data_IF_342781054731
#
_entry.id   IF_342781054731
#
_cell.length_a   1.000
_cell.length_b   1.000
_cell.length_c   1.000
_cell.angle_alpha   90.00
_cell.angle_beta   90.00
_cell.angle_gamma   90.00
#
_symmetry.space_group_name_H-M   'P 1'
#
loop_
_entity.id
_entity.type
_entity.pdbx_description
1 polymer ?
#
# COMPACT_ATOMS: atom_id res chain seq x y z
N UNK A 1 22.97 -29.49 -1.77
CA UNK A 1 22.73 -29.33 -0.83
C UNK A 1 21.57 -28.39 -0.99
N UNK A 2 19.67 -28.51 -0.58
CA UNK A 2 19.27 -27.74 -0.29
C UNK A 2 19.22 -26.76 1.29
N UNK A 3 19.55 -25.80 1.00
CA UNK A 3 18.86 -25.10 2.07
C UNK A 3 17.79 -25.29 2.85
N UNK A 4 18.03 -25.65 4.39
CA UNK A 4 16.40 -25.83 4.96
C UNK A 4 15.48 -24.37 4.61
N UNK A 5 14.47 -24.93 4.41
CA UNK A 5 13.32 -23.66 4.18
C UNK A 5 12.85 -23.28 5.91
N UNK A 6 13.42 -21.94 5.73
CA UNK A 6 13.36 -21.78 7.41
C UNK A 6 11.91 -21.44 7.11
N UNK A 7 10.89 -21.27 8.35
CA UNK A 7 9.76 -20.62 8.07
C UNK A 7 9.52 -18.99 8.98
N UNK A 8 8.80 -18.41 8.80
CA UNK A 8 8.81 -16.56 8.46
C UNK A 8 9.35 -16.38 10.25
N UNK A 9 8.63 -17.28 11.29
CA UNK A 9 8.86 -17.27 12.70
C UNK A 9 10.10 -17.68 12.79
N UNK A 10 10.59 -18.77 12.25
CA UNK A 10 11.93 -19.32 12.55
C UNK A 10 13.02 -17.99 12.06
N UNK A 11 13.00 -17.23 10.66
CA UNK A 11 13.79 -16.39 10.26
C UNK A 11 13.71 -15.25 11.32
N UNK A 12 12.69 -14.49 12.05
CA UNK A 12 12.54 -13.63 12.61
C UNK A 12 12.73 -14.12 14.62
N UNK A 13 12.61 -15.57 14.90
CA UNK A 13 13.08 -15.37 15.94
C UNK A 13 14.80 -15.94 15.91
N UNK A 14 15.39 -16.38 15.08
CA UNK A 14 16.79 -16.24 14.46
C UNK A 14 17.55 -15.21 15.08
N UNK A 15 16.57 -14.14 13.89
CA UNK A 15 17.16 -12.63 14.34
C UNK A 15 17.09 -11.53 15.79
N UNK A 16 15.72 -12.54 16.44
CA UNK A 16 15.63 -11.59 17.68
C UNK A 16 16.35 -12.19 18.57
N UNK A 17 17.52 -13.07 19.06
CA UNK A 17 18.00 -13.50 19.92
C UNK A 17 19.06 -14.50 19.85
N UNK A 18 20.36 -14.01 19.92
CA UNK A 18 21.60 -14.68 20.68
C UNK A 18 20.60 -14.99 22.23
N UNK A 19 20.70 -17.05 22.24
CA UNK A 19 19.70 -17.63 23.01
C UNK A 19 20.42 -19.42 22.84
N UNK A 20 20.83 -20.27 23.65
CA UNK A 20 21.53 -21.50 23.55
C UNK A 20 20.64 -22.40 23.31
N UNK A 21 19.81 -22.38 22.52
CA UNK A 21 18.44 -23.38 22.16
C UNK A 21 18.49 -24.03 20.66
N UNK A 22 18.93 -24.43 20.18
CA UNK A 22 19.18 -24.97 19.08
C UNK A 22 18.36 -25.34 18.44
N UNK A 23 17.84 -25.75 17.09
CA UNK A 23 16.79 -26.14 16.53
C UNK A 23 15.72 -26.86 16.95
N UNK A 24 16.01 -27.87 17.47
CA UNK A 24 15.04 -28.75 18.62
C UNK A 24 14.34 -27.87 19.44
N UNK A 25 14.19 -26.69 19.64
CA UNK A 25 13.43 -25.91 20.77
C UNK A 25 12.40 -25.56 20.00
N UNK A 26 12.50 -25.18 19.11
CA UNK A 26 11.20 -24.47 18.13
C UNK A 26 10.11 -25.69 18.12
N UNK A 27 10.25 -26.78 18.38
CA UNK A 27 9.35 -27.72 18.09
C UNK A 27 8.94 -28.60 19.25
N UNK A 28 9.35 -27.75 20.04
CA UNK A 28 8.67 -28.36 21.49
C UNK A 28 7.73 -27.09 22.74
N UNK A 29 7.53 -26.09 22.31
CA UNK A 29 6.92 -24.93 23.15
C UNK A 29 5.64 -24.29 22.05
N UNK A 30 4.22 -24.82 22.53
CA UNK A 30 3.20 -24.04 22.22
C UNK A 30 2.76 -23.59 20.91
N UNK A 31 3.69 -24.11 19.99
CA UNK A 31 3.40 -22.95 18.54
C UNK A 31 1.57 -22.48 17.94
N UNK A 32 0.69 -22.25 19.05
CA UNK A 32 -0.46 -22.29 18.77
C UNK A 32 -1.03 -21.54 19.85
N UNK A 33 -0.50 -21.24 20.70
CA UNK A 33 -1.42 -20.05 21.16
C UNK A 33 -0.49 -18.61 20.84
N UNK A 34 -0.95 -17.73 20.59
CA UNK A 34 -1.16 -16.34 20.27
C UNK A 34 -0.22 -15.44 21.68
N UNK A 35 0.90 -15.79 21.53
CA UNK A 35 1.61 -14.90 22.97
C UNK A 35 1.11 -13.72 22.58
N UNK A 36 1.36 -13.04 23.80
CA UNK A 36 0.72 -11.02 23.36
C UNK A 36 2.11 -10.33 22.52
N UNK A 37 2.10 -9.48 21.31
CA UNK A 37 2.93 -8.56 21.07
C UNK A 37 3.76 -8.44 21.65
N UNK A 38 5.02 -8.14 21.05
CA UNK A 38 6.24 -7.90 21.67
C UNK A 38 6.13 -6.21 22.10
N UNK A 39 6.14 -5.83 23.16
CA UNK A 39 6.29 -4.03 23.10
C UNK A 39 7.27 -3.72 22.30
N UNK A 40 6.77 -2.21 21.76
CA UNK A 40 7.53 -1.71 20.95
C UNK A 40 8.42 -0.27 21.48
N UNK A 41 9.44 0.07 21.63
CA UNK A 41 9.54 1.62 21.96
C UNK A 41 10.32 2.53 20.49
N UNK A 42 9.71 3.42 20.94
CA UNK A 42 10.64 4.32 19.40
C UNK A 42 11.71 4.64 19.72
N UNK A 43 12.74 4.82 18.74
CA UNK A 43 13.59 4.97 18.40
C UNK A 43 14.55 6.52 18.15
N UNK A 44 15.61 7.05 18.84
CA UNK A 44 16.14 8.43 18.80
C UNK A 44 16.01 9.04 17.10
N UNK A 45 15.21 10.45 17.09
CA UNK A 45 15.18 10.81 15.80
C UNK A 45 16.12 11.02 14.91
N UNK A 46 17.46 10.44 15.02
CA UNK A 46 18.79 11.10 14.24
C UNK A 46 18.94 9.23 13.64
N UNK A 47 18.98 8.09 14.40
CA UNK A 47 19.08 6.81 13.58
C UNK A 47 17.72 7.07 13.10
N UNK A 48 16.43 6.96 13.63
CA UNK A 48 14.96 6.95 12.67
C UNK A 48 15.24 7.63 11.20
N UNK A 49 15.72 8.72 11.49
CA UNK A 49 15.82 9.29 10.10
C UNK A 49 17.13 8.19 9.15
N UNK A 50 18.18 8.11 9.45
CA UNK A 50 19.38 7.16 8.93
C UNK A 50 18.61 6.05 8.02
N UNK A 51 18.03 5.37 9.62
CA UNK A 51 17.37 4.35 8.55
C UNK A 51 16.28 4.20 7.66
N UNK A 52 15.22 5.24 7.85
CA UNK A 52 14.47 6.23 6.79
C UNK A 52 14.96 6.42 5.45
N UNK A 53 15.84 6.55 5.48
CA UNK A 53 16.50 7.59 4.06
C UNK A 53 17.37 5.95 3.94
N UNK A 54 18.11 5.10 4.61
CA UNK A 54 18.90 4.01 4.11
C UNK A 54 17.31 2.81 3.19
N UNK A 55 16.38 2.64 3.62
CA UNK A 55 15.54 2.18 3.10
C UNK A 55 14.23 2.00 2.30
N UNK A 56 14.25 3.59 1.78
CA UNK A 56 13.68 4.29 1.26
C UNK A 56 12.98 3.28 0.33
N UNK A 57 11.85 3.25 0.00
CA UNK A 57 11.03 2.48 -0.75
C UNK A 57 11.02 3.18 -2.33
N UNK A 58 11.13 2.44 -3.14
CA UNK A 58 10.63 2.71 -4.72
C UNK A 58 9.09 2.56 -5.14
N UNK A 59 8.50 3.47 -5.88
CA UNK A 59 7.01 2.89 -5.70
C UNK A 59 6.83 2.96 -7.75
N UNK A 60 6.23 2.00 -8.40
CA UNK A 60 6.04 1.88 -9.68
C UNK A 60 4.34 2.06 -9.84
N UNK A 61 3.77 3.21 -10.11
CA UNK A 61 2.58 3.25 -10.50
C UNK A 61 1.91 2.27 -11.44
N UNK A 62 0.75 2.46 -11.71
CA UNK A 62 0.31 1.74 -12.80
C UNK A 62 0.08 3.56 -14.22
N UNK A 63 0.07 3.10 -15.26
CA UNK A 63 0.29 4.26 -16.33
C UNK A 63 -1.35 4.96 -16.09
N UNK A 64 -2.58 4.50 -15.60
CA UNK A 64 -3.62 5.23 -15.49
C UNK A 64 -4.09 5.75 -14.22
N UNK A 65 -3.08 5.42 -12.92
CA UNK A 65 -3.10 6.42 -11.67
C UNK A 65 -3.19 7.72 -11.64
N UNK A 66 -3.88 8.09 -10.62
CA UNK A 66 -4.23 9.54 -10.45
C UNK A 66 -4.30 10.20 -9.20
N UNK A 67 -3.91 9.06 -7.75
CA UNK A 67 -4.20 9.82 -6.93
C UNK A 67 -2.53 8.63 -6.24
N UNK A 68 -1.60 9.85 -6.49
CA UNK A 68 -0.05 9.57 -6.11
C UNK A 68 -0.33 10.05 -4.36
N UNK A 69 0.93 9.14 -3.68
CA UNK A 69 1.07 9.83 -2.70
C UNK A 69 1.54 11.27 -2.46
N UNK A 70 0.79 11.95 -1.82
CA UNK A 70 0.84 14.16 -0.96
C UNK A 70 0.78 14.09 0.17
N UNK A 71 1.41 15.14 0.60
CA UNK A 71 1.52 15.76 1.97
C UNK A 71 -0.30 16.35 2.18
N UNK A 72 -0.92 15.76 3.10
CA UNK A 72 -2.22 16.05 3.43
C UNK A 72 -2.40 17.32 4.10
N UNK A 73 -1.32 18.24 5.20
CA UNK A 73 -1.45 19.13 5.88
C UNK A 73 -1.46 20.38 4.69
N UNK A 74 -1.36 20.81 3.42
CA UNK A 74 -2.19 22.05 2.45
C UNK A 74 -3.56 21.77 2.62
N UNK A 75 -4.17 20.57 3.14
CA UNK A 75 -6.01 20.53 3.03
C UNK A 75 -6.01 20.13 4.40
N UNK A 76 -5.53 20.67 5.40
CA UNK A 76 -6.70 20.98 6.82
C UNK A 76 -7.15 22.46 6.80
N UNK A 77 -8.03 21.27 7.55
CA UNK A 77 -9.34 22.40 7.71
C UNK A 77 -10.20 22.32 9.43
N UNK A 78 -10.74 23.26 10.01
CA UNK A 78 -11.22 23.25 11.34
C UNK A 78 -12.83 22.93 10.95
N UNK A 79 -13.12 21.74 12.14
CA UNK A 79 -13.98 21.21 12.26
C UNK A 79 -14.23 21.03 13.72
N UNK A 80 -15.31 21.34 14.62
CA UNK A 80 -15.88 22.09 16.01
C UNK A 80 -14.39 22.69 16.80
N UNK A 81 -13.64 22.82 16.09
CA UNK A 81 -12.52 23.25 16.59
C UNK A 81 -10.96 22.68 16.65
N UNK A 82 -11.02 21.89 16.08
CA UNK A 82 -9.88 20.52 16.08
C UNK A 82 -9.62 20.57 14.44
N UNK A 83 -8.41 20.15 14.34
CA UNK A 83 -7.49 20.34 12.90
C UNK A 83 -7.94 18.98 11.92
N UNK A 84 -8.62 19.01 11.43
CA UNK A 84 -9.48 17.60 10.38
C UNK A 84 -8.64 17.93 9.05
N UNK A 85 -8.52 16.81 7.77
CA UNK A 85 -8.56 16.88 6.55
C UNK A 85 -10.18 16.42 6.29
N UNK A 86 -10.56 17.35 5.93
CA UNK A 86 -12.37 16.71 5.03
C UNK A 86 -11.88 16.19 3.37
N UNK A 87 -12.65 15.55 2.92
CA UNK A 87 -12.42 14.48 2.03
C UNK A 87 -12.92 15.61 0.76
N UNK A 88 -13.59 16.68 0.88
CA UNK A 88 -13.98 17.94 -0.07
C UNK A 88 -12.18 18.67 -0.36
N UNK A 89 -11.96 18.94 0.76
CA UNK A 89 -10.73 19.87 0.81
C UNK A 89 -9.44 19.27 0.15
N UNK A 90 -9.44 17.81 1.15
CA UNK A 90 -8.55 17.02 0.33
C UNK A 90 -8.87 16.57 -1.23
N UNK A 91 -9.81 15.91 -1.73
CA UNK A 91 -9.89 15.74 -3.16
C UNK A 91 -10.26 16.73 -4.11
N UNK A 92 -10.36 17.97 -3.92
CA UNK A 92 -10.41 19.20 -5.07
C UNK A 92 -9.02 20.05 -4.94
N UNK A 93 -8.71 20.15 -3.41
CA UNK A 93 -6.94 20.57 -3.44
C UNK A 93 -6.29 20.05 -4.19
N UNK A 94 -6.17 18.40 -4.16
CA UNK A 94 -5.46 17.41 -4.62
C UNK A 94 -5.41 17.68 -6.17
N UNK A 95 -7.01 17.91 -6.70
CA UNK A 95 -7.22 17.77 -8.28
C UNK A 95 -6.66 19.33 -8.79
N UNK A 96 -6.93 20.09 -8.11
CA UNK A 96 -6.32 21.67 -8.56
C UNK A 96 -4.84 21.53 -8.86
N UNK A 97 -4.63 21.61 -8.28
CA UNK A 97 -2.98 21.27 -7.77
C UNK A 97 -1.89 20.21 -8.61
N UNK A 98 -2.83 19.17 -9.35
CA UNK A 98 -2.42 18.16 -9.83
C UNK A 98 -2.43 18.83 -11.48
N UNK A 99 -3.89 19.61 -11.68
CA UNK A 99 -4.10 20.02 -12.85
C UNK A 99 -3.18 21.21 -13.15
N UNK A 100 -2.86 22.16 -12.07
CA UNK A 100 -2.03 23.29 -12.55
C UNK A 100 -0.59 22.98 -12.53
N UNK A 101 0.10 21.93 -11.95
CA UNK A 101 1.34 21.11 -11.92
C UNK A 101 1.63 20.04 -13.00
N UNK A 102 0.52 20.05 -13.76
CA UNK A 102 0.79 18.53 -14.61
C UNK A 102 1.66 17.43 -14.04
N UNK A 103 1.89 17.65 -12.47
CA UNK A 103 2.07 17.12 -11.60
C UNK A 103 1.69 16.54 -10.34
N UNK A 104 1.90 15.22 -9.60
CA UNK A 104 1.81 14.80 -8.20
C UNK A 104 1.91 16.05 -7.58
N UNK A 105 0.83 16.65 -6.89
CA UNK A 105 1.55 17.77 -5.83
C UNK A 105 1.93 17.15 -4.55
N UNK A 106 2.61 18.14 -4.30
CA UNK A 106 3.29 17.47 -2.53
C UNK A 106 3.86 16.13 -2.74
N UNK A 107 4.58 15.01 -3.50
CA UNK A 107 4.66 14.20 -3.26
C UNK A 107 5.41 13.78 -1.91
N UNK A 108 4.85 12.86 -1.45
CA UNK A 108 5.89 13.15 0.65
C UNK A 108 4.99 11.24 1.16
N UNK A 109 6.25 10.72 1.48
CA UNK A 109 6.12 9.64 2.01
C UNK A 109 6.40 10.05 3.76
N UNK A 110 5.79 9.74 4.66
CA UNK A 110 5.67 9.51 6.25
C UNK A 110 6.48 8.75 6.86
N UNK A 111 7.55 9.00 7.71
CA UNK A 111 8.24 7.64 8.34
C UNK A 111 8.16 7.40 9.76
N UNK A 112 8.13 6.02 10.34
CA UNK A 112 8.04 6.08 11.94
C UNK A 112 9.06 4.36 11.86
N UNK A 113 10.17 4.88 13.13
CA UNK A 113 10.80 4.10 13.58
C UNK A 113 10.71 2.99 14.74
N UNK A 114 10.22 2.27 15.11
CA UNK A 114 9.97 1.54 16.47
C UNK A 114 10.99 0.18 16.71
N UNK A 115 11.60 -0.01 17.81
CA UNK A 115 12.34 -0.69 17.90
C UNK A 115 11.49 -1.97 19.14
N UNK A 116 11.79 -3.20 18.66
CA UNK A 116 11.11 -4.84 19.58
C UNK A 116 12.12 -4.65 20.97
N UNK A 117 11.46 -4.13 22.24
CA UNK A 117 12.03 -4.52 23.54
C UNK A 117 12.72 -5.87 23.92
N UNK A 118 14.34 -5.99 24.22
CA UNK A 118 14.94 -7.47 24.47
C UNK A 118 15.46 -7.66 22.59
N UNK A 119 15.18 -7.13 21.58
CA UNK A 119 15.74 -7.19 20.43
C UNK A 119 16.68 -6.57 19.65
N UNK A 120 17.35 -6.85 18.19
CA UNK A 120 18.08 -6.30 17.72
C UNK A 120 16.99 -5.54 16.64
N UNK A 121 15.59 -6.22 16.49
CA UNK A 121 15.28 -5.83 15.87
C UNK A 121 14.31 -4.25 16.04
N UNK A 122 14.62 -3.69 14.76
CA UNK A 122 13.58 -2.47 14.32
C UNK A 122 12.79 -2.46 13.34
N UNK A 123 11.70 -1.76 13.48
CA UNK A 123 10.56 -1.62 12.15
C UNK A 123 10.88 -0.48 11.59
N UNK A 124 11.11 -0.29 10.66
CA UNK A 124 10.82 1.36 9.78
C UNK A 124 9.70 1.21 8.82
N UNK A 125 8.57 1.91 9.02
CA UNK A 125 7.31 1.96 8.51
C UNK A 125 7.23 3.19 8.07
N UNK A 126 7.02 3.04 6.58
CA UNK A 126 6.52 4.09 5.45
C UNK A 126 5.19 4.38 5.25
N UNK A 127 4.44 5.49 5.36
CA UNK A 127 3.05 5.62 5.33
C UNK A 127 3.01 6.86 4.04
N UNK A 128 1.94 6.36 2.62
CA UNK A 128 1.96 7.86 2.30
C UNK A 128 0.56 7.41 2.02
N UNK A 129 0.13 9.44 1.80
CA UNK A 129 -1.46 9.19 2.04
C UNK A 129 -1.82 9.37 0.70
N UNK A 130 -2.84 9.30 -0.07
CA UNK A 130 -3.78 9.32 -1.40
C UNK A 130 -4.53 10.48 -0.90
N UNK A 131 -5.22 11.41 -1.90
CA UNK A 131 -6.62 12.12 -2.00
C UNK A 131 -7.75 11.41 -1.59
N UNK A 132 -7.67 9.86 -2.68
CA UNK A 132 -8.71 9.61 -2.25
C UNK A 132 -8.40 8.21 -2.97
N UNK A 133 -9.18 7.09 -2.78
CA UNK A 133 -9.17 5.03 -3.06
C UNK A 133 -10.26 5.30 -4.02
N UNK A 134 -10.09 5.10 -5.26
CA UNK A 134 -11.04 4.44 -6.48
C UNK A 134 -11.08 3.21 -7.09
N UNK A 135 -11.08 2.45 -6.04
CA UNK A 135 -11.34 0.83 -6.12
C UNK A 135 -12.81 0.49 -6.68
N UNK A 136 -12.79 -0.70 -7.33
CA UNK A 136 -14.14 -0.92 -7.43
C UNK A 136 -14.51 -1.42 -6.70
N UNK A 137 -14.61 -2.05 -5.01
CA UNK A 137 -15.46 -2.57 -4.04
C UNK A 137 -15.43 -1.32 -2.87
N UNK A 138 -13.73 -0.34 -3.12
CA UNK A 138 -13.73 -0.09 -1.67
C UNK A 138 -13.76 1.75 -1.89
N UNK A 139 -13.99 2.23 -2.78
CA UNK A 139 -13.72 3.39 -2.83
C UNK A 139 -13.92 4.31 -2.26
N UNK A 140 -13.16 5.27 -0.98
CA UNK A 140 -13.39 6.07 0.07
C UNK A 140 -12.49 7.27 -0.35
N UNK A 141 -12.96 8.06 0.27
CA UNK A 141 -12.35 9.40 0.43
C UNK A 141 -11.06 9.08 1.44
N UNK A 142 -9.93 9.83 0.95
CA UNK A 142 -9.02 9.26 2.10
C UNK A 142 -8.27 7.96 1.44
N UNK A 143 -7.17 7.81 1.52
CA UNK A 143 -6.27 6.19 1.63
C UNK A 143 -4.90 6.05 2.65
N UNK A 144 -4.51 5.55 3.32
CA UNK A 144 -3.28 5.24 3.66
C UNK A 144 -2.98 3.89 3.60
N UNK A 145 -1.33 4.03 2.97
CA UNK A 145 -0.90 3.08 2.47
C UNK A 145 0.51 2.84 3.41
N UNK A 146 0.78 1.71 3.69
CA UNK A 146 2.07 1.11 4.71
C UNK A 146 2.89 0.16 4.14
N UNK A 147 4.52 0.79 4.14
CA UNK A 147 5.25 -0.44 3.75
C UNK A 147 6.31 -0.30 4.84
N UNK A 148 6.23 -1.58 5.50
CA UNK A 148 7.62 -2.12 6.73
C UNK A 148 8.69 -2.48 6.23
N UNK A 149 10.00 -2.14 6.68
CA UNK A 149 10.92 -2.75 6.57
C UNK A 149 11.62 -3.07 7.89
N UNK A 150 11.85 -4.29 8.10
CA UNK A 150 12.51 -4.88 9.54
C UNK A 150 13.90 -5.45 9.29
N UNK A 151 14.82 -4.13 10.28
CA UNK A 151 16.55 -4.16 10.21
C UNK A 151 16.70 -4.90 11.29
N UNK A 152 17.95 -5.82 11.13
CA UNK A 152 18.96 -5.94 12.51
C UNK A 152 19.44 -4.77 12.32
N UNK A 153 19.37 -3.85 13.54
CA UNK A 153 19.87 -2.65 14.02
C UNK A 153 21.31 -3.04 14.29
N UNK A 154 21.86 -4.24 14.58
CA UNK A 154 23.21 -4.40 14.72
C UNK A 154 24.41 -4.74 13.49
N UNK A 155 23.62 -5.35 12.44
CA UNK A 155 23.91 -5.81 11.64
C UNK A 155 23.97 -4.79 10.51
N UNK A 156 22.82 -3.89 10.29
CA UNK A 156 22.55 -3.06 9.32
C UNK A 156 21.73 -3.77 8.01
N UNK A 157 21.27 -5.26 8.25
CA UNK A 157 20.69 -6.00 7.06
C UNK A 157 19.34 -5.83 7.43
N UNK A 158 18.13 -5.47 6.52
CA UNK A 158 17.18 -5.61 6.20
C UNK A 158 16.96 -7.42 6.47
N UNK A 159 15.83 -7.88 7.14
CA UNK A 159 15.01 -9.51 7.02
C UNK A 159 13.76 -9.42 6.95
N UNK A 160 13.22 -8.72 6.65
CA UNK A 160 12.10 -8.74 5.89
C UNK A 160 11.51 -7.10 5.43
N UNK A 161 10.77 -7.45 4.38
CA UNK A 161 10.01 -6.16 3.58
C UNK A 161 8.77 -6.79 3.88
N UNK A 162 7.49 -5.76 3.94
CA UNK A 162 5.82 -6.08 4.03
C UNK A 162 5.63 -4.76 3.19
N UNK A 163 4.25 -5.13 2.37
CA UNK A 163 3.51 -4.16 2.65
C UNK A 163 2.37 -4.16 2.54
N UNK A 164 1.60 -3.13 2.58
CA UNK A 164 0.09 -3.17 3.36
C UNK A 164 -1.00 -3.65 1.79
N UNK A 165 -2.12 -4.11 2.03
CA UNK A 165 -3.16 -5.01 1.04
C UNK A 165 -4.15 -5.43 1.63
N UNK A 166 -4.87 -3.74 1.96
CA UNK A 166 -6.65 -4.29 2.24
C UNK A 166 -7.20 -5.23 2.96
N UNK A 167 -6.51 -5.87 4.59
CA UNK A 167 -6.42 -6.83 4.71
C UNK A 167 -5.58 -7.33 5.86
N UNK A 168 -6.78 -7.36 7.23
CA UNK A 168 -5.94 -7.19 8.29
C UNK A 168 -5.86 -8.74 9.20
N UNK A 169 -6.11 -9.74 8.19
CA UNK A 169 -5.47 -11.03 8.19
C UNK A 169 -4.72 -11.62 7.56
N UNK A 170 -4.08 -11.34 6.68
CA UNK A 170 -3.79 -11.91 5.59
C UNK A 170 -2.49 -10.75 5.35
N UNK A 171 -1.11 -10.26 5.29
CA UNK A 171 -0.22 -9.35 4.32
C UNK A 171 -0.34 -10.01 3.12
N UNK A 172 -0.37 -9.42 2.23
CA UNK A 172 -0.35 -10.37 0.45
C UNK A 172 0.59 -10.57 0.43
N UNK A 173 1.72 -9.46 0.55
CA UNK A 173 3.37 -9.57 -0.27
C UNK A 173 3.81 -9.55 1.15
N UNK A 174 5.36 -10.48 0.94
CA UNK A 174 6.15 -10.12 2.02
C UNK A 174 7.58 -10.76 1.53
N UNK A 175 8.68 -10.20 1.80
CA UNK A 175 9.92 -10.64 1.09
C UNK A 175 10.92 -10.78 2.15
N UNK A 176 11.32 -12.31 2.25
CA UNK A 176 12.10 -12.59 3.48
C UNK A 176 13.73 -12.86 3.14
N UNK A 177 14.03 -12.23 3.82
CA UNK A 177 15.99 -11.61 3.55
C UNK A 177 16.82 -11.59 1.97
N UNK A 178 16.15 -10.27 2.30
CA UNK A 178 16.70 -9.16 1.16
C UNK A 178 18.07 -8.96 1.05
N UNK A 179 18.70 -8.82 0.05
CA UNK A 179 20.17 -8.08 -0.11
C UNK A 179 20.32 -7.30 0.76
N UNK A 180 21.44 -6.87 1.75
CA UNK A 180 21.95 -5.93 2.37
C UNK A 180 21.75 -4.43 1.86
N UNK A 181 21.79 -4.07 0.22
CA UNK A 181 21.68 -2.74 -0.24
C UNK A 181 20.55 -2.63 -0.84
N UNK A 182 19.52 -3.87 -0.77
CA UNK A 182 17.99 -3.72 -1.53
C UNK A 182 17.24 -2.87 -0.51
N UNK A 183 16.37 -1.71 -1.08
CA UNK A 183 15.51 -1.00 -0.73
C UNK A 183 13.79 -1.86 -1.22
N UNK A 184 12.78 -1.67 -0.55
CA UNK A 184 11.51 -2.59 -0.87
C UNK A 184 11.37 -1.54 -2.35
N UNK A 185 10.63 -2.38 -3.36
CA UNK A 185 10.46 -1.94 -4.69
C UNK A 185 8.96 -2.34 -4.59
N UNK A 186 8.15 -1.42 -4.57
CA UNK A 186 6.47 -1.48 -4.30
C UNK A 186 5.47 -1.07 -5.93
N UNK A 187 4.42 -2.05 -6.09
CA UNK A 187 3.75 -1.67 -7.32
C UNK A 187 2.15 -1.54 -6.90
N UNK A 188 1.86 -0.50 -6.13
CA UNK A 188 0.80 0.05 -5.84
C UNK A 188 -0.01 -0.12 -7.21
N UNK A 189 -1.53 -1.16 -6.63
CA UNK A 189 -2.25 -1.43 -7.35
C UNK A 189 -2.96 0.00 -7.65
N UNK A 190 -3.68 0.05 -8.56
CA UNK A 190 -4.25 1.24 -9.53
C UNK A 190 -5.64 1.30 -8.43
N UNK A 191 -5.51 2.41 -8.16
CA UNK A 191 -7.20 3.14 -7.92
C UNK A 191 -6.78 2.66 -6.03
N UNK A 192 -6.92 1.12 -5.51
CA UNK A 192 -6.88 0.73 -4.43
C UNK A 192 -5.55 1.14 -3.23
N UNK A 193 -4.55 1.14 -4.39
CA UNK A 193 -3.07 1.35 -3.61
C UNK A 193 -2.05 0.10 -2.97
N UNK A 194 -3.12 -0.52 -3.15
CA UNK A 194 -2.77 -2.01 -2.37
C UNK A 194 -1.05 -2.10 -2.91
N UNK A 195 -0.14 -2.21 -1.93
CA UNK A 195 1.21 -2.68 -2.40
C UNK A 195 1.57 -4.02 -2.69
N UNK A 196 1.98 -4.29 -4.02
CA UNK A 196 2.70 -5.54 -4.31
C UNK A 196 4.48 -5.42 -3.93
N UNK A 197 5.07 -6.01 -3.37
CA UNK A 197 6.37 -5.83 -3.57
C UNK A 197 6.78 -6.67 -4.60
N UNK A 198 7.62 -5.94 -5.41
CA UNK A 198 8.28 -6.69 -6.98
C UNK A 198 10.05 -7.24 -5.89
N UNK A 199 9.91 -8.87 -5.89
CA UNK A 199 11.07 -9.23 -5.18
C UNK A 199 12.07 -9.69 -6.20
N UNK A 200 11.74 -10.24 -7.59
CA UNK A 200 12.57 -10.66 -8.72
C UNK A 200 13.01 -9.57 -8.96
N UNK A 201 13.92 -10.05 -10.35
CA UNK A 201 14.34 -9.74 -11.24
C UNK A 201 14.07 -8.75 -11.80
N UNK A 202 12.63 -8.79 -12.48
CA UNK A 202 12.01 -7.85 -13.27
C UNK A 202 11.10 -6.62 -12.26
N UNK A 203 11.89 -5.77 -12.11
CA UNK A 203 11.57 -4.81 -10.83
C UNK A 203 10.20 -3.88 -11.16
N UNK A 204 9.55 -4.17 -11.91
CA UNK A 204 8.46 -2.89 -12.52
C UNK A 204 7.38 -3.89 -12.74
N UNK A 205 7.12 -4.94 -12.61
CA UNK A 205 6.11 -6.04 -12.70
C UNK A 205 5.88 -7.05 -11.31
N UNK A 206 4.64 -7.25 -11.25
CA UNK A 206 4.48 -8.53 -10.27
C UNK A 206 4.20 -9.88 -11.00
N UNK A 207 4.63 -10.71 -10.39
CA UNK A 207 4.38 -11.94 -10.67
C UNK A 207 3.92 -13.07 -9.39
N UNK A 208 2.63 -13.57 -9.53
CA UNK A 208 2.07 -14.45 -8.59
C UNK A 208 3.30 -15.95 -8.89
N UNK A 209 3.88 -16.12 -9.57
CA UNK A 209 4.23 -17.23 -10.09
C UNK A 209 5.52 -17.18 -10.44
N UNK A 210 6.52 -18.18 -10.61
CA UNK A 210 7.99 -17.65 -11.33
C UNK A 210 8.17 -17.78 -12.75
N UNK A 211 8.47 -16.73 -13.06
CA UNK A 211 8.50 -16.28 -14.28
C UNK A 211 9.79 -16.67 -15.24
N UNK A 212 9.88 -17.54 -16.15
CA UNK A 212 11.50 -17.51 -16.61
C UNK A 212 12.33 -18.69 -15.38
N UNK A 213 13.32 -17.87 -14.76
CA UNK A 213 14.42 -18.16 -13.96
C UNK A 213 14.07 -17.28 -12.90
N UNK A 214 13.09 -16.29 -12.30
CA UNK A 214 12.64 -15.69 -11.70
C UNK A 214 12.23 -15.87 -10.48
N UNK A 215 12.00 -15.56 -9.01
CA UNK A 215 11.68 -15.78 -8.36
C UNK A 215 9.98 -15.30 -8.05
N UNK A 216 8.95 -16.35 -7.95
CA UNK A 216 7.87 -15.62 -7.41
C UNK A 216 7.76 -14.18 -6.31
N UNK A 217 7.28 -13.54 -6.57
CA UNK A 217 6.68 -12.22 -5.86
C UNK A 217 5.52 -12.55 -4.04
N UNK A 218 4.92 -13.72 -4.78
CA UNK A 218 4.42 -13.70 -3.62
C UNK A 218 4.91 -15.42 -3.21
N UNK A 219 5.69 -14.95 -1.37
CA UNK A 219 6.65 -15.54 -0.76
C UNK A 219 5.48 -16.26 -0.08
N UNK A 220 4.45 -15.98 0.42
CA UNK A 220 3.49 -16.95 1.26
C UNK A 220 3.19 -18.32 1.34
N UNK A 221 3.34 -18.96 1.88
CA UNK A 221 2.32 -20.63 1.28
C UNK A 221 1.30 -20.15 1.41
N UNK A 222 0.70 -19.58 2.98
CA UNK A 222 -0.66 -19.50 2.71
C UNK A 222 -1.54 -18.71 1.68
N UNK A 223 -1.01 -17.66 0.84
CA UNK A 223 -2.13 -17.58 -0.49
C UNK A 223 -2.44 -18.55 -1.43
N UNK A 224 -1.77 -19.88 -1.03
CA UNK A 224 -1.83 -21.31 -2.03
C UNK A 224 -2.99 -21.95 -1.80
N UNK A 225 -4.18 -22.06 -0.78
CA UNK A 225 -4.75 -22.22 -0.16
C UNK A 225 -6.28 -21.48 -0.05
N UNK A 226 -6.12 -20.40 -0.68
CA UNK A 226 -6.77 -19.30 -0.90
C UNK A 226 -7.60 -18.44 -1.85
N UNK A 227 -6.62 -19.30 -2.85
CA UNK A 227 -7.03 -18.81 -4.44
C UNK A 227 -8.25 -19.07 -4.78
N UNK A 228 -9.57 -19.76 -4.69
CA UNK A 228 -10.49 -19.85 -4.70
C UNK A 228 -11.74 -19.38 -4.27
N UNK A 229 -11.34 -18.72 -2.98
CA UNK A 229 -12.72 -17.87 -2.71
C UNK A 229 -12.51 -16.50 -2.39
N UNK A 230 -11.61 -15.73 -2.62
CA UNK A 230 -11.50 -14.13 -2.85
C UNK A 230 -11.22 -13.72 -4.44
N UNK A 231 -11.56 -12.88 -5.02
CA UNK A 231 -11.57 -12.85 -6.31
C UNK A 231 -9.95 -12.55 -6.24
N UNK A 232 -9.31 -13.51 -6.82
CA UNK A 232 -7.77 -13.57 -7.05
C UNK A 232 -7.00 -12.12 -6.97
N UNK A 233 -7.36 -11.29 -6.83
CA UNK A 233 -6.78 -9.96 -7.54
C UNK A 233 -7.46 -8.95 -5.99
N UNK A 234 -8.27 -9.07 -5.07
CA UNK A 234 -8.47 -8.21 -3.90
C UNK A 234 -7.51 -8.47 -3.22
N UNK A 235 -6.33 -6.64 -3.83
CA UNK A 235 -5.19 -6.19 -2.91
C UNK A 235 -3.85 -7.16 -3.32
N UNK A 236 -4.12 -7.32 -4.95
CA UNK A 236 -2.30 -7.65 -5.39
C UNK A 236 -2.87 -6.97 -6.49
N UNK A 237 -1.68 -6.11 -7.16
CA UNK A 237 -1.35 -5.48 -8.64
C UNK A 237 -2.11 -6.58 -9.84
N UNK A 238 -2.72 -5.57 -10.77
CA UNK A 238 -3.22 -6.17 -11.79
C UNK A 238 -2.34 -7.19 -12.53
N UNK A 239 -1.05 -6.88 -12.68
CA UNK A 239 -0.20 -7.78 -13.64
C UNK A 239 -0.90 -9.28 -13.77
N UNK A 240 -0.07 -10.08 -14.70
CA UNK A 240 -0.74 -11.31 -15.12
C UNK A 240 -2.30 -11.44 -15.75
N UNK A 241 -2.70 -10.51 -16.01
CA UNK A 241 -3.89 -10.50 -17.18
C UNK A 241 -5.20 -10.50 -16.60
N UNK A 242 -5.10 -9.99 -15.05
CA UNK A 242 -6.26 -10.20 -14.06
C UNK A 242 -6.94 -8.42 -14.98
N UNK A 243 -8.18 -9.00 -14.94
CA UNK A 243 -9.26 -7.57 -15.44
C UNK A 243 -9.81 -6.96 -14.67
N UNK A 244 -9.74 -6.27 -13.78
CA UNK A 244 -10.04 -5.45 -12.68
C UNK A 244 -10.96 -4.46 -13.30
N UNK A 245 -12.37 -3.83 -13.53
CA UNK A 245 -12.23 -3.01 -13.64
C UNK A 245 -12.40 -2.05 -12.70
N UNK A 246 -12.98 -0.52 -12.86
CA UNK A 246 -12.92 0.23 -11.66
C UNK A 246 -14.45 0.68 -11.06
N UNK A 247 -15.02 1.62 -10.70
CA UNK A 247 -16.63 2.25 -10.81
C UNK A 247 -15.97 4.11 -10.53
N UNK A 248 -17.35 4.45 -10.58
CA UNK A 248 -17.70 6.01 -10.47
C UNK A 248 -18.13 6.29 -9.26
N UNK A 249 -17.48 6.82 -8.53
CA UNK A 249 -18.22 6.80 -6.76
C UNK A 249 -19.52 7.92 -7.02
N UNK A 250 -20.93 7.73 -6.53
CA UNK A 250 -21.56 8.70 -6.29
C UNK A 250 -21.71 9.56 -4.53
N UNK A 251 -22.21 10.52 -5.05
CA UNK A 251 -22.33 11.51 -3.93
C UNK A 251 -23.34 11.76 -4.37
N UNK A 252 -24.83 11.52 -3.38
CA UNK A 252 -26.26 12.16 -2.67
C UNK A 252 -26.74 11.70 -4.03
N UNK A 253 -26.55 10.61 -4.74
CA UNK A 253 -26.99 9.52 -5.78
C UNK A 253 -26.86 10.35 -7.87
N UNK A 254 -25.85 11.38 -7.78
CA UNK A 254 -25.37 11.99 -8.80
C UNK A 254 -23.44 11.55 -8.75
N UNK A 255 -23.00 11.05 -9.81
CA UNK A 255 -21.78 11.35 -9.52
C UNK A 255 -20.90 11.92 -8.97
N UNK A 256 -19.68 11.50 -8.43
CA UNK A 256 -19.02 12.81 -7.49
C UNK A 256 -18.79 14.02 -8.44
N UNK A 257 -18.11 13.56 -9.46
CA UNK A 257 -17.88 14.53 -10.63
C UNK A 257 -18.60 15.69 -10.97
N UNK A 258 -20.18 15.78 -10.26
CA UNK A 258 -21.22 16.75 -11.23
C UNK A 258 -21.50 17.38 -9.46
N UNK A 259 -20.86 16.89 -8.48
CA UNK A 259 -21.36 17.81 -7.06
C UNK A 259 -20.24 19.12 -7.28
N UNK A 260 -21.66 20.16 -6.73
CA UNK A 260 -20.96 21.48 -6.86
C UNK A 260 -19.84 22.17 -5.84
N UNK A 261 -19.72 21.54 -4.76
CA UNK A 261 -17.90 21.79 -3.93
C UNK A 261 -16.90 21.24 -4.90
N UNK A 262 -17.08 20.47 -6.10
CA UNK A 262 -16.00 19.39 -6.40
C UNK A 262 -15.45 20.14 -7.93
N UNK A 263 -15.16 21.38 -7.81
CA UNK A 263 -15.06 21.78 -9.59
C UNK A 263 -14.46 21.31 -10.23
N UNK A 264 -13.02 21.31 -9.60
CA UNK A 264 -11.67 21.01 -9.98
C UNK A 264 -11.86 19.17 -10.58
N UNK A 265 -12.92 18.26 -9.49
CA UNK A 265 -13.07 17.04 -9.73
C UNK A 265 -13.95 17.29 -11.10
N UNK A 266 -13.47 16.90 -12.64
CA UNK A 266 -14.03 16.35 -13.71
C UNK A 266 -13.85 15.15 -13.86
N UNK A 267 -14.44 14.66 -14.80
CA UNK A 267 -14.50 13.03 -15.36
C UNK A 267 -12.87 13.10 -15.71
N UNK A 268 -12.23 13.44 -16.18
CA UNK A 268 -10.98 13.15 -16.49
C UNK A 268 -9.57 13.60 -15.22
N UNK A 269 -9.94 13.85 -14.19
CA UNK A 269 -9.68 13.75 -12.79
C UNK A 269 -9.43 12.20 -12.30
N UNK A 270 -10.63 11.34 -12.77
CA UNK A 270 -10.52 10.12 -12.43
C UNK A 270 -9.99 9.01 -13.33
N UNK A 271 -10.05 8.12 -12.53
CA UNK A 271 -9.18 6.60 -13.73
C UNK A 271 -10.29 6.46 -14.89
N UNK A 272 -9.64 6.17 -16.19
CA UNK A 272 -9.94 6.33 -17.46
C UNK A 272 -10.95 5.25 -17.33
N UNK A 273 -11.87 6.27 -18.55
CA UNK A 273 -13.23 5.79 -18.70
C UNK A 273 -13.10 3.79 -19.54
N UNK A 274 -11.80 3.64 -20.03
CA UNK A 274 -11.71 2.57 -20.29
C UNK A 274 -11.41 1.14 -19.62
N UNK A 275 -11.37 1.92 -18.25
CA UNK A 275 -10.98 0.58 -16.93
C UNK A 275 -12.55 1.27 -15.99
N UNK A 276 -13.08 2.08 -16.31
CA UNK A 276 -14.27 1.86 -15.11
C UNK A 276 -15.79 1.67 -16.41
N UNK A 277 -16.31 1.16 -15.46
CA UNK A 277 -17.91 0.34 -15.50
C UNK A 277 -18.87 0.62 -14.64
N UNK A 278 -20.04 0.92 -15.47
CA UNK A 278 -20.94 1.37 -14.76
C UNK A 278 -22.23 0.95 -14.37
N UNK A 279 -22.30 -0.59 -14.43
CA UNK A 279 -23.34 -1.77 -14.05
C UNK A 279 -22.48 -2.76 -13.11
N UNK A 280 -23.45 -3.35 -12.06
CA UNK A 280 -23.17 -4.53 -11.38
C UNK A 280 -22.87 -5.65 -12.19
N UNK A 281 -23.71 -5.74 -12.92
CA UNK A 281 -23.45 -7.04 -14.70
C UNK A 281 -21.62 -6.68 -15.05
N UNK A 282 -21.41 -5.19 -15.39
CA UNK A 282 -19.82 -5.78 -15.82
C UNK A 282 -19.05 -5.31 -14.49
N UNK A 283 -19.45 -4.92 -13.28
CA UNK A 283 -18.70 -5.49 -12.06
C UNK A 283 -18.17 -6.63 -11.84
N UNK A 284 -19.03 -7.86 -12.26
CA UNK A 284 -19.37 -8.71 -11.83
C UNK A 284 -18.32 -9.79 -13.07
N UNK A 285 -18.83 -9.59 -14.02
CA UNK A 285 -17.68 -10.10 -15.47
C UNK A 285 -17.40 -8.94 -15.93
N UNK A 286 -15.98 -8.65 -15.43
CA UNK A 286 -15.41 -7.51 -16.43
C UNK A 286 -14.96 -7.61 -18.20
N UNK A 287 -15.43 -6.31 -18.58
CA UNK A 287 -15.06 -6.47 -20.15
C UNK A 287 -13.92 -7.40 -20.28
N UNK A 288 -13.98 -7.62 -21.70
CA UNK A 288 -12.68 -8.42 -22.16
C UNK A 288 -11.40 -7.50 -22.45
N UNK A 289 -11.82 -6.57 -22.90
CA UNK A 289 -10.78 -5.55 -23.97
C UNK A 289 -10.65 -4.73 -22.82
N UNK A 290 -10.89 -4.49 -21.25
CA UNK A 290 -9.75 -3.73 -20.24
C UNK A 290 -8.33 -3.52 -20.81
N UNK A 291 -7.68 -2.06 -20.96
CA UNK A 291 -6.15 -2.24 -20.63
C UNK A 291 -5.50 -3.02 -19.89
N UNK A 292 -4.57 -3.50 -19.89
CA UNK A 292 -3.45 -4.37 -18.92
C UNK A 292 -3.01 -2.75 -18.30
N UNK A 293 -2.69 -3.57 -17.16
CA UNK A 293 -1.38 -2.72 -16.55
C UNK A 293 -0.21 -2.58 -17.14
N UNK A 294 0.09 -1.22 -17.57
CA UNK A 294 1.33 -0.59 -17.87
C UNK A 294 2.40 0.20 -16.78
N UNK A 295 3.40 0.20 -16.53
CA UNK A 295 4.41 0.83 -15.94
C UNK A 295 4.14 2.54 -16.06
N UNK A 296 3.40 3.36 -15.06
CA UNK A 296 3.58 5.11 -15.21
C UNK A 296 4.55 5.39 -14.36
N UNK A 297 4.11 6.60 -13.34
CA UNK A 297 4.92 7.38 -12.87
C UNK A 297 6.10 6.48 -11.97
N UNK A 298 7.47 6.69 -11.71
CA UNK A 298 8.17 6.06 -10.67
C UNK A 298 8.81 7.14 -9.88
N UNK A 299 8.44 6.73 -8.67
CA UNK A 299 8.32 7.35 -7.47
C UNK A 299 9.82 6.72 -6.85
N UNK A 300 10.49 7.62 -5.82
CA UNK A 300 11.80 7.29 -5.23
C UNK A 300 12.36 8.81 -4.23
N UNK A 301 12.69 7.92 -3.54
CA UNK A 301 13.46 9.25 -2.64
C UNK A 301 14.61 9.64 -2.75
N UNK A 302 15.61 8.53 -2.88
CA UNK A 302 17.29 8.67 -3.43
C UNK A 302 17.09 8.33 -5.06
N UNK A 303 17.15 8.76 -6.22
CA UNK A 303 17.49 8.05 -7.62
C UNK A 303 18.39 7.19 -7.60
N UNK A 304 19.21 6.81 -7.41
CA UNK A 304 20.12 6.26 -6.48
C UNK A 304 19.62 4.76 -6.44
N UNK A 305 18.27 4.41 -5.67
CA UNK A 305 17.99 3.53 -5.33
C UNK A 305 17.31 2.63 -6.69
N UNK A 306 17.17 3.67 -7.59
CA UNK A 306 16.35 3.16 -8.75
C UNK A 306 17.28 2.82 -10.18
N UNK A 307 18.16 2.88 -9.93
CA UNK A 307 19.69 2.74 -10.85
C UNK A 307 18.90 1.36 -11.61
N UNK A 308 19.11 1.62 -13.10
CA UNK A 308 19.12 0.63 -14.08
C UNK A 308 17.54 0.47 -14.68
N UNK A 309 16.70 1.15 -14.45
CA UNK A 309 14.98 1.29 -14.54
C UNK A 309 14.29 2.09 -15.38
N UNK A 310 15.36 3.51 -15.29
CA UNK A 310 14.56 4.53 -15.74
C UNK A 310 15.33 5.96 -15.36
N UNK A 311 14.67 7.19 -15.61
CA UNK A 311 15.00 8.57 -14.74
C UNK A 311 13.37 8.75 -13.96
N UNK A 312 14.13 8.70 -13.03
CA UNK A 312 12.95 8.50 -11.10
C UNK A 312 11.93 10.02 -12.47
N UNK A 313 10.41 9.63 -12.29
CA UNK A 313 9.96 10.33 -12.58
C UNK A 313 9.27 11.40 -11.52
N UNK A 314 9.33 11.40 -10.28
CA UNK A 314 8.81 12.26 -8.99
C UNK A 314 9.86 12.06 -7.92
N UNK A 315 10.23 12.53 -7.34
CA UNK A 315 11.21 12.60 -5.90
C UNK A 315 10.25 13.45 -5.20
N UNK A 316 10.22 11.94 -4.03
CA UNK A 316 9.14 12.27 -3.05
C UNK A 316 9.88 12.82 -1.72
N UNK A 317 9.09 13.65 -0.79
CA UNK A 317 10.01 13.58 0.28
C UNK A 317 9.92 13.03 1.32
N UNK A 318 10.76 13.05 3.09
CA UNK A 318 10.72 11.34 3.52
C UNK A 318 10.82 12.72 5.08
N UNK A 319 9.59 12.55 5.59
CA UNK A 319 9.01 13.59 6.49
C UNK A 319 8.22 12.31 7.89
N UNK A 320 9.04 12.71 9.47
CA UNK A 320 8.36 12.04 10.39
C UNK A 320 6.76 12.05 10.68
N UNK A 321 6.35 11.14 10.69
CA UNK A 321 5.02 10.54 10.97
C UNK A 321 4.30 11.45 12.46
N UNK A 322 5.50 12.22 13.08
CA UNK A 322 4.64 13.08 14.35
C UNK A 322 4.23 14.44 13.61
N UNK A 323 4.88 14.67 12.48
CA UNK A 323 4.33 16.04 11.56
C UNK A 323 2.81 16.18 11.61
N UNK A 324 1.89 14.80 11.86
CA UNK A 324 0.55 14.71 11.38
C UNK A 324 -0.06 14.87 12.75
N UNK A 325 0.72 14.16 13.84
CA UNK A 325 -0.12 14.30 14.90
C UNK A 325 -1.09 15.07 15.52
N UNK A 326 -0.98 15.98 15.11
CA UNK A 326 -2.31 17.01 15.16
C UNK A 326 -3.36 16.91 14.37
N UNK A 327 -3.30 16.70 13.33
CA UNK A 327 -4.41 16.53 12.59
C UNK A 327 -5.36 15.14 13.75
N UNK A 328 -6.77 15.47 13.79
CA UNK A 328 -7.73 15.12 14.88
C UNK A 328 -8.20 14.02 14.03
N UNK A 329 -8.64 13.92 12.99
CA UNK A 329 -9.63 13.04 11.79
C UNK A 329 -9.32 13.34 10.37
N UNK A 330 -9.64 12.74 9.51
CA UNK A 330 -9.72 11.96 8.29
C UNK A 330 -11.10 12.31 7.82
N UNK A 331 -11.94 13.41 7.47
CA UNK A 331 -13.08 12.92 7.12
C UNK A 331 -14.04 13.00 5.90
N UNK A 332 -15.45 12.31 5.63
CA UNK A 332 -15.91 12.31 4.52
C UNK A 332 -17.04 11.90 4.39
N UNK A 333 -18.09 12.42 3.82
CA UNK A 333 -19.50 11.45 3.65
C UNK A 333 -19.69 10.63 2.79
N UNK A 334 -20.46 9.20 3.19
CA UNK A 334 -20.68 8.41 3.34
C UNK A 334 -20.50 8.42 0.96
N UNK A 335 -19.95 7.76 0.48
CA UNK A 335 -20.42 7.27 -0.86
C UNK A 335 -20.97 6.26 -1.21
N UNK A 336 -21.48 6.05 -2.88
CA UNK A 336 -22.40 4.71 -3.38
C UNK A 336 -21.89 4.91 -4.29
N UNK A 337 -22.24 3.82 -4.58
CA UNK A 337 -22.16 2.99 -6.25
C UNK A 337 -23.78 3.62 -7.29
N UNK A 338 -23.10 4.15 -8.80
CA UNK A 338 -24.24 4.41 -9.44
C UNK A 338 -25.17 3.21 -10.07
N UNK A 339 -25.03 2.09 -8.90
CA UNK A 339 -26.39 1.04 -9.60
C UNK A 339 -25.88 0.13 -8.45
N UNK A 340 -27.50 -0.49 -8.32
CA UNK A 340 -28.16 -1.33 -7.46
C UNK A 340 -27.08 -2.39 -6.74
N UNK A 341 -26.66 -2.44 -5.78
CA UNK A 341 -25.66 -3.75 -5.72
C UNK A 341 -27.01 -4.35 -4.86
N UNK A 342 -26.94 -5.92 -5.31
CA UNK A 342 -28.02 -6.96 -4.63
C UNK A 342 -27.54 -7.12 -3.23
N UNK A 343 -29.01 -7.05 -1.92
CA UNK A 343 -28.28 -7.43 -1.05
C UNK A 343 -27.33 -8.47 0.04
N UNK A 344 -27.40 -9.30 -1.07
CA UNK A 344 -26.34 -10.61 -0.95
C UNK A 344 -24.97 -10.03 -1.45
N UNK A 345 -24.59 -9.23 -2.09
CA UNK A 345 -23.41 -8.30 -2.11
C UNK A 345 -23.10 -7.59 -1.63
N UNK A 346 -23.92 -6.80 -0.99
CA UNK A 346 -24.20 -5.23 0.19
C UNK A 346 -23.38 -5.95 1.51
N UNK A 347 -23.57 -7.00 2.08
CA UNK A 347 -23.31 -7.61 2.87
C UNK A 347 -21.63 -7.98 2.61
N UNK A 348 -20.76 -8.34 1.14
CA UNK A 348 -19.85 -8.16 1.00
C UNK A 348 -18.73 -6.99 0.99
N UNK A 349 -19.35 -5.93 0.46
CA UNK A 349 -19.32 -4.53 0.77
C UNK A 349 -18.63 -3.65 1.53
N UNK A 350 -20.30 -3.52 2.27
CA UNK A 350 -20.52 -2.46 3.09
C UNK A 350 -19.03 -2.54 4.10
N UNK A 351 -18.89 -3.42 4.36
CA UNK A 351 -17.39 -3.44 5.63
C UNK A 351 -16.43 -2.84 4.93
N UNK A 352 -15.77 -2.32 3.99
CA UNK A 352 -14.51 -1.90 3.49
C UNK A 352 -15.26 -0.21 3.36
N UNK A 353 -16.41 0.49 2.75
CA UNK A 353 -16.57 1.95 2.09
C UNK A 353 -16.81 2.40 3.42
N UNK A 354 -16.35 2.60 4.68
CA UNK A 354 -16.72 3.76 6.29
C UNK A 354 -14.92 3.62 6.20
N UNK A 355 -14.75 4.76 6.58
CA UNK A 355 -13.74 5.03 7.10
C UNK A 355 -13.67 5.18 8.90
N UNK A 356 -14.72 4.20 9.27
CA UNK A 356 -14.58 3.67 10.72
C UNK A 356 -13.38 2.50 11.46
#
# INVERSE_FOLDING_TARGET
MNAPDLTRRQLLAIAAGTGTAGVAGAYGLGAFDRDADASTTEMDDERSRELAEQFAPVYYFDAFEKWFPTDPRPYESEADGDPVVDGFDALEGYTEQFREAEAPPNPTVFYRVVTYEDSTLAAVQYWWYAAFDQFSVNFHWHDWEVTQVFVDVESGEPKLFVASSHSRKVPNNEFLGPETTQVPRVLPELGSHSGGLSVNDIRDQFSRSPIEDTIADVTNDALEDVVGEIPAAYGLPRDEGFRLPYVVPELGGEPIYEHEDLQAVDKAALIDETLTVRSFDELAEPPGDLPQRETGRLFAFDPEDAEGEGEVDVIYELVPTAELEHITAFTGPQLSFEFAIPEAGEDLVSGHITTT
#
